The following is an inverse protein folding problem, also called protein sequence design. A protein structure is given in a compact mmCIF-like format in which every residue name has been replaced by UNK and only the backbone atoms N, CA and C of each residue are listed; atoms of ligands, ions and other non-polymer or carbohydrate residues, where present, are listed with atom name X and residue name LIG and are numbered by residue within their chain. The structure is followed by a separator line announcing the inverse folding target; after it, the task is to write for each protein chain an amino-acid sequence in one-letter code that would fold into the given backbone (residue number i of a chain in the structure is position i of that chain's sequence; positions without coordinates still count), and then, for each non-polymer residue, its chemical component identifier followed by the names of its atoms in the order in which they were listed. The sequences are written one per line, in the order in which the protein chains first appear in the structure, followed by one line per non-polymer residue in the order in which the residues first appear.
data_IF_223066584436
#
_entry.id   IF_223066584436
#
_cell.length_a   1.000
_cell.length_b   1.000
_cell.length_c   1.000
_cell.angle_alpha   90.00
_cell.angle_beta   90.00
_cell.angle_gamma   90.00
#
_symmetry.space_group_name_H-M   'P 1'
#
loop_
_entity.id
_entity.type
_entity.pdbx_description
1 polymer ?
#
# COMPACT_ATOMS: atom_id res chain seq x y z
N UNK A 1 3.76 -6.41 14.45
CA UNK A 1 4.58 -7.87 15.35
C UNK A 1 4.07 -7.06 16.99
N UNK A 2 3.56 -7.54 17.83
CA UNK A 2 3.47 -6.81 19.08
C UNK A 2 5.12 -7.14 19.89
N UNK A 3 5.48 -6.33 20.45
CA UNK A 3 6.68 -7.04 21.61
C UNK A 3 6.82 -7.70 22.74
N UNK A 4 6.83 -8.89 23.45
CA UNK A 4 6.65 -9.43 24.21
C UNK A 4 6.71 -8.30 25.67
N UNK A 5 5.52 -8.95 26.40
CA UNK A 5 5.37 -7.60 27.67
C UNK A 5 6.41 -7.42 28.79
N UNK A 6 6.88 -8.95 28.46
CA UNK A 6 7.78 -9.12 29.70
C UNK A 6 9.47 -8.85 29.31
N UNK A 7 10.06 -8.78 28.34
CA UNK A 7 11.06 -8.84 27.50
C UNK A 7 11.58 -8.07 26.43
N UNK A 8 10.79 -7.26 26.03
CA UNK A 8 10.52 -6.72 25.12
C UNK A 8 11.07 -7.16 23.52
N UNK A 9 11.28 -8.26 23.47
CA UNK A 9 12.11 -8.98 22.35
C UNK A 9 10.78 -9.05 21.63
N UNK A 10 11.30 -9.39 20.09
CA UNK A 10 10.12 -9.51 19.19
C UNK A 10 9.47 -10.57 19.13
N UNK A 11 7.78 -11.31 18.70
CA UNK A 11 6.66 -11.83 19.09
C UNK A 11 6.37 -12.27 17.85
N UNK A 12 6.50 -12.92 17.22
CA UNK A 12 5.42 -14.02 16.24
C UNK A 12 4.18 -14.51 16.54
N UNK A 13 3.30 -13.66 15.04
CA UNK A 13 1.93 -14.07 15.48
C UNK A 13 1.51 -15.94 15.06
N UNK A 14 1.13 -16.67 15.92
CA UNK A 14 0.63 -17.61 15.80
C UNK A 14 -0.11 -17.53 14.74
N UNK A 15 -1.64 -17.56 15.20
CA UNK A 15 -2.83 -17.26 15.12
C UNK A 15 -3.71 -16.00 15.52
N UNK A 16 -4.81 -15.81 14.61
CA UNK A 16 -5.73 -14.32 14.76
C UNK A 16 -6.91 -14.64 14.54
N UNK A 17 -8.24 -13.90 15.03
CA UNK A 17 -9.62 -14.76 14.97
C UNK A 17 -10.12 -12.68 15.17
N UNK A 18 -10.81 -12.38 14.26
CA UNK A 18 -11.88 -11.47 14.53
C UNK A 18 -12.60 -12.09 15.25
N UNK A 19 -13.09 -10.74 16.65
CA UNK A 19 -14.18 -11.26 17.22
C UNK A 19 -14.99 -10.28 17.02
N UNK A 20 -14.98 -9.03 15.97
CA UNK A 20 -15.84 -8.31 15.82
C UNK A 20 -15.30 -7.39 14.48
N UNK A 21 -15.70 -7.20 13.88
CA UNK A 21 -15.75 -6.12 12.46
C UNK A 21 -14.39 -5.50 12.35
N UNK A 22 -13.97 -4.50 13.41
CA UNK A 22 -13.02 -3.74 14.25
C UNK A 22 -12.09 -4.46 15.05
N UNK A 23 -12.47 -5.34 16.05
CA UNK A 23 -11.70 -6.28 16.84
C UNK A 23 -11.01 -7.35 16.14
N UNK A 24 -9.98 -7.50 16.43
CA UNK A 24 -9.16 -8.42 16.23
C UNK A 24 -8.50 -9.23 17.52
N UNK A 25 -8.13 -10.06 17.73
CA UNK A 25 -8.02 -11.86 18.40
C UNK A 25 -6.40 -11.56 18.02
N UNK A 26 -5.12 -11.87 18.76
CA UNK A 26 -3.85 -12.27 17.81
C UNK A 26 -2.87 -12.96 19.10
N UNK A 27 -3.18 -14.13 18.94
CA UNK A 27 -2.04 -15.00 19.80
C UNK A 27 -0.41 -15.02 19.64
N UNK A 28 0.45 -14.42 20.51
CA UNK A 28 1.87 -14.49 19.89
C UNK A 28 2.63 -14.97 20.76
N UNK A 29 3.65 -15.58 20.17
CA UNK A 29 5.19 -16.04 20.63
C UNK A 29 6.08 -15.47 20.89
N UNK A 30 6.45 -15.46 22.06
CA UNK A 30 8.23 -14.65 21.98
C UNK A 30 9.32 -15.59 21.30
N UNK A 31 9.97 -14.95 20.40
CA UNK A 31 11.19 -15.13 19.52
C UNK A 31 12.40 -15.79 20.60
N UNK A 32 12.56 -15.13 21.78
CA UNK A 32 13.63 -15.23 22.98
C UNK A 32 13.35 -16.76 23.41
N UNK A 33 14.09 -17.15 23.41
CA UNK A 33 14.29 -18.61 23.76
C UNK A 33 13.64 -18.48 25.27
N UNK A 34 14.79 -18.01 26.07
CA UNK A 34 14.51 -17.70 27.24
C UNK A 34 13.36 -17.31 27.85
N UNK A 35 12.62 -16.33 27.13
CA UNK A 35 11.64 -15.70 27.71
C UNK A 35 10.25 -16.76 27.16
N UNK A 36 10.43 -17.30 26.23
CA UNK A 36 8.96 -18.13 25.29
C UNK A 36 7.74 -17.76 25.81
N UNK A 37 7.40 -16.43 26.04
CA UNK A 37 6.10 -15.71 26.79
C UNK A 37 5.16 -16.45 25.80
N UNK A 38 4.11 -16.41 26.12
CA UNK A 38 2.77 -16.37 25.18
C UNK A 38 1.87 -15.97 25.60
N UNK A 39 1.33 -15.04 24.60
CA UNK A 39 0.31 -14.20 25.42
C UNK A 39 -0.69 -13.75 24.03
N UNK A 40 -1.83 -13.25 24.42
CA UNK A 40 -3.19 -12.59 23.70
C UNK A 40 -2.71 -11.36 23.77
N UNK A 41 -3.46 -10.76 22.91
CA UNK A 41 -3.82 -9.34 22.51
C UNK A 41 -4.73 -9.08 21.82
N UNK A 42 -5.89 -8.19 22.06
CA UNK A 42 -6.74 -7.79 21.36
C UNK A 42 -6.37 -6.52 20.97
N UNK A 43 -6.71 -6.35 19.20
CA UNK A 43 -6.20 -5.06 18.63
C UNK A 43 -7.61 -4.86 17.86
N UNK A 44 -7.95 -3.11 18.37
CA UNK A 44 -9.22 -2.67 18.06
C UNK A 44 -9.04 -1.65 16.90
N UNK A 45 -9.35 -1.33 15.90
CA UNK A 45 -9.41 0.01 14.98
C UNK A 45 -10.51 1.31 15.56
N UNK A 46 -9.51 2.36 15.88
CA UNK A 46 -10.22 3.05 17.15
C UNK A 46 -10.15 4.10 16.05
N UNK A 47 -9.62 4.49 14.82
CA UNK A 47 -10.12 5.67 14.32
C UNK A 47 -9.37 5.57 12.62
N UNK A 48 -10.41 6.10 11.53
CA UNK A 48 -9.66 5.48 10.29
C UNK A 48 -9.35 7.23 9.88
N UNK A 49 -8.06 7.03 9.59
CA UNK A 49 -7.70 8.91 9.26
C UNK A 49 -7.96 9.20 7.72
N UNK A 50 -7.83 8.15 6.83
CA UNK A 50 -8.11 8.85 5.68
C UNK A 50 -8.58 7.24 5.25
N UNK A 51 -9.74 7.34 4.26
CA UNK A 51 -10.44 6.50 3.16
C UNK A 51 -9.78 6.53 1.71
N UNK A 52 -9.71 5.57 0.77
CA UNK A 52 -9.57 5.54 -0.49
C UNK A 52 -10.80 6.55 -1.06
N UNK A 53 -10.24 7.50 -2.18
CA UNK A 53 -12.17 8.10 -2.73
C UNK A 53 -12.22 7.12 -3.56
N UNK A 54 -13.88 7.13 -3.11
CA UNK A 54 -15.10 5.91 -3.46
C UNK A 54 -14.94 6.61 -5.05
N UNK A 55 -14.55 6.18 -6.30
CA UNK A 55 -14.65 6.35 -7.95
C UNK A 55 -16.11 6.32 -8.02
N UNK A 56 -16.43 7.47 -8.04
CA UNK A 56 -17.57 7.82 -8.71
C UNK A 56 -17.78 7.75 -10.09
N UNK A 57 -18.92 6.68 -10.51
CA UNK A 57 -18.40 6.55 -12.02
C UNK A 57 -18.98 7.58 -12.93
N UNK A 58 -17.81 8.08 -13.44
CA UNK A 58 -17.31 9.29 -14.01
C UNK A 58 -17.79 9.40 -15.36
N UNK A 59 -19.16 10.40 -15.48
CA UNK A 59 -19.98 10.35 -16.72
C UNK A 59 -18.93 10.46 -17.67
N UNK A 60 -18.97 9.85 -18.86
CA UNK A 60 -18.09 9.44 -19.99
C UNK A 60 -18.64 10.63 -20.97
N UNK A 61 -19.49 11.47 -20.56
CA UNK A 61 -19.97 12.59 -21.53
C UNK A 61 -19.09 13.73 -21.30
N UNK A 62 -18.72 14.07 -20.18
CA UNK A 62 -17.81 15.06 -19.19
C UNK A 62 -16.72 15.49 -19.93
N UNK A 63 -15.86 14.79 -21.06
CA UNK A 63 -14.21 14.97 -21.09
C UNK A 63 -14.38 15.62 -22.37
N UNK A 64 -13.91 16.94 -22.90
CA UNK A 64 -13.38 17.09 -23.87
C UNK A 64 -12.41 15.89 -24.85
N UNK A 65 -12.56 15.56 -25.50
CA UNK A 65 -11.64 14.69 -26.60
C UNK A 65 -10.15 15.23 -26.48
N UNK A 66 -9.25 14.34 -25.86
CA UNK A 66 -7.63 15.15 -25.87
C UNK A 66 -7.48 15.51 -27.84
N UNK A 67 -7.52 16.67 -27.93
CA UNK A 67 -7.17 17.05 -28.87
C UNK A 67 -5.60 16.34 -29.47
N UNK A 68 -5.88 15.86 -30.83
CA UNK A 68 -4.82 14.73 -30.88
C UNK A 68 -3.43 15.45 -31.81
N UNK A 69 -2.50 16.16 -30.99
CA UNK A 69 -1.44 16.93 -31.01
C UNK A 69 -0.70 15.29 -32.34
N UNK A 70 -0.89 15.97 -33.63
CA UNK A 70 0.04 15.31 -34.46
C UNK A 70 1.64 15.45 -34.16
N UNK A 71 2.22 14.55 -34.00
CA UNK A 71 3.61 14.33 -33.17
C UNK A 71 4.06 15.03 -35.15
N UNK A 72 4.73 15.92 -35.45
CA UNK A 72 5.74 16.93 -35.99
C UNK A 72 6.44 15.24 -37.06
N UNK A 73 6.26 15.08 -37.82
CA UNK A 73 7.00 14.01 -38.74
C UNK A 73 8.31 14.92 -38.52
N UNK A 74 9.51 13.87 -38.11
CA UNK A 74 10.83 14.11 -38.27
C UNK A 74 10.96 14.18 -39.53
N UNK A 75 11.57 15.97 -39.70
CA UNK A 75 12.54 16.32 -41.69
C UNK A 75 13.52 15.65 -41.56
N UNK A 76 13.97 14.70 -42.30
CA UNK A 76 15.42 13.86 -42.51
C UNK A 76 15.99 15.21 -43.45
N UNK A 77 16.73 15.78 -42.76
CA UNK A 77 17.87 16.32 -43.25
C UNK A 77 18.81 15.34 -44.37
N UNK A 78 18.29 15.56 -45.89
CA UNK A 78 19.35 15.36 -46.66
C UNK A 78 20.20 16.14 -47.40
N UNK A 79 21.29 15.88 -47.22
CA UNK A 79 22.62 16.23 -48.09
C UNK A 79 22.77 17.42 -49.17
N UNK A 80 24.33 18.00 -48.77
CA UNK A 80 25.24 18.80 -49.50
C UNK A 80 25.34 20.20 -49.48
N UNK A 81 26.38 20.29 -50.30
CA UNK A 81 27.71 19.99 -50.94
C UNK A 81 28.46 20.80 -50.47
N UNK A 82 29.87 20.72 -50.55
CA UNK A 82 31.61 21.49 -50.26
C UNK A 82 31.58 22.52 -51.21
N UNK A 83 32.00 23.62 -50.16
CA UNK A 83 33.34 24.49 -50.67
C UNK A 83 33.52 25.68 -50.10
N UNK A 84 34.36 25.74 -49.44
CA UNK A 84 35.96 27.03 -49.70
C UNK A 84 37.03 27.18 -48.76
#
# INVERSE_FOLDING_TARGET
MMRCPLCTHASYTRTSRYITERTKEAYYQCQNLTCSCTFKTVESVDKILCQPIQAQPVDENALPLPEKRTLNRYRRYNNNPTLH
#
